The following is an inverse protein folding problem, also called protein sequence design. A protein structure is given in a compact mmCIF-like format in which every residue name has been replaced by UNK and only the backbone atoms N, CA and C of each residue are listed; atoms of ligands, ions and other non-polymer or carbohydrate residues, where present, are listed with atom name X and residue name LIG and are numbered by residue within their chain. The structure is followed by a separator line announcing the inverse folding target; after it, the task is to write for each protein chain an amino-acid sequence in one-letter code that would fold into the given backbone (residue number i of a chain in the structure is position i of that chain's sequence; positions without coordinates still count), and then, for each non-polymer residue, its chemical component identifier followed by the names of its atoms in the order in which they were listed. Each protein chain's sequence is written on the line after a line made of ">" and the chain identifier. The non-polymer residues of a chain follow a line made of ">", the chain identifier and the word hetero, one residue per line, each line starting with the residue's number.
data_IF_562470704049
#
_entry.id   IF_562470704049
#
_cell.length_a   1.000
_cell.length_b   1.000
_cell.length_c   1.000
_cell.angle_alpha   90.00
_cell.angle_beta   90.00
_cell.angle_gamma   90.00
#
_symmetry.space_group_name_H-M   'P 1'
#
loop_
_entity.id
_entity.type
_entity.pdbx_description
1 polymer ?
#
# COMPACT_ATOMS: atom_id res chain seq x y z
N UNK A 1 56.50 -39.20 37.04
CA UNK A 1 55.63 -37.94 36.43
C UNK A 1 54.74 -37.31 35.78
N UNK A 2 55.68 -37.02 34.89
CA UNK A 2 55.52 -36.12 33.56
C UNK A 2 54.64 -36.74 32.57
N UNK A 3 54.76 -38.52 31.80
CA UNK A 3 54.09 -39.50 31.26
C UNK A 3 52.75 -39.02 31.91
N UNK A 4 52.67 -39.52 33.13
CA UNK A 4 50.86 -39.10 34.20
C UNK A 4 50.32 -38.44 33.72
N UNK A 5 51.40 -37.23 33.63
CA UNK A 5 50.51 -35.61 33.73
C UNK A 5 50.29 -35.07 32.01
N UNK A 6 51.12 -35.73 31.36
CA UNK A 6 50.64 -35.93 29.93
C UNK A 6 49.60 -36.75 29.43
N UNK A 7 49.38 -37.76 29.81
CA UNK A 7 48.12 -38.84 29.46
C UNK A 7 46.96 -38.02 30.08
N UNK A 8 46.87 -37.14 31.36
CA UNK A 8 46.00 -36.75 32.12
C UNK A 8 45.17 -35.58 31.01
N UNK A 9 46.84 -34.12 30.48
CA UNK A 9 46.27 -33.27 29.58
C UNK A 9 45.29 -34.06 28.23
N UNK A 10 46.22 -35.12 27.55
CA UNK A 10 45.66 -35.81 26.45
C UNK A 10 43.62 -35.60 26.46
N UNK A 11 43.64 -36.40 27.84
CA UNK A 11 42.25 -37.02 28.14
C UNK A 11 41.33 -35.82 28.46
N UNK A 12 41.86 -34.86 29.07
CA UNK A 12 40.96 -33.70 29.21
C UNK A 12 40.67 -32.65 28.06
N UNK A 13 42.30 -32.95 26.70
CA UNK A 13 41.91 -32.09 25.43
C UNK A 13 40.75 -32.75 24.26
N UNK A 14 40.75 -34.31 24.70
CA UNK A 14 40.18 -35.19 23.53
C UNK A 14 38.59 -34.74 24.44
N UNK A 15 38.25 -34.52 25.47
CA UNK A 15 36.92 -34.60 26.12
C UNK A 15 36.17 -33.46 25.46
N UNK A 16 37.24 -32.51 26.18
CA UNK A 16 36.58 -31.07 25.71
C UNK A 16 36.44 -30.92 24.11
N UNK A 17 37.32 -30.92 23.22
CA UNK A 17 37.43 -31.34 21.70
C UNK A 17 35.80 -31.95 21.15
N UNK A 18 35.80 -33.35 22.06
CA UNK A 18 34.24 -33.90 21.60
C UNK A 18 32.97 -33.00 21.88
N UNK A 19 33.02 -32.48 23.43
CA UNK A 19 32.11 -31.38 23.71
C UNK A 19 31.39 -30.21 22.64
N UNK A 20 32.67 -29.70 22.44
CA UNK A 20 32.89 -28.36 21.49
C UNK A 20 31.99 -29.53 19.97
N UNK A 21 32.92 -30.49 19.84
CA UNK A 21 32.80 -31.59 18.13
C UNK A 21 30.72 -31.57 18.47
N UNK A 22 30.33 -31.57 19.05
CA UNK A 22 28.97 -31.73 19.03
C UNK A 22 27.94 -30.55 19.80
N UNK A 23 28.83 -29.41 20.15
CA UNK A 23 28.11 -28.68 19.99
C UNK A 23 28.08 -27.55 18.31
N UNK A 24 26.46 -28.13 17.91
CA UNK A 24 26.26 -27.65 16.75
C UNK A 24 26.72 -26.25 16.66
N UNK A 25 28.29 -25.85 15.59
CA UNK A 25 28.22 -24.75 15.62
C UNK A 25 27.61 -23.44 14.64
N UNK A 26 26.37 -24.20 14.11
CA UNK A 26 25.18 -23.58 13.56
C UNK A 26 23.87 -22.94 14.40
N UNK A 27 24.20 -23.29 15.56
CA UNK A 27 23.42 -22.65 16.46
C UNK A 27 23.52 -21.59 17.43
N UNK A 28 24.05 -20.64 16.62
CA UNK A 28 24.12 -18.84 16.86
C UNK A 28 22.60 -18.77 16.34
N UNK A 29 21.28 -18.86 16.85
CA UNK A 29 20.12 -18.61 16.83
C UNK A 29 19.89 -16.77 16.86
N UNK A 30 21.01 -16.14 16.11
CA UNK A 30 20.94 -14.79 16.08
C UNK A 30 19.77 -14.37 15.84
N UNK A 31 18.69 -14.18 16.88
CA UNK A 31 17.18 -13.31 17.48
C UNK A 31 17.63 -12.40 15.58
N UNK A 32 16.84 -13.08 14.68
CA UNK A 32 16.63 -11.38 13.59
C UNK A 32 15.64 -11.03 14.36
N UNK A 33 15.61 -9.98 15.12
CA UNK A 33 14.98 -8.86 14.97
C UNK A 33 13.72 -8.61 13.67
N UNK A 34 12.72 -8.97 13.54
CA UNK A 34 11.59 -8.65 11.98
C UNK A 34 11.97 -8.14 12.19
N UNK A 35 13.55 -7.54 11.36
CA UNK A 35 13.35 -5.93 10.40
C UNK A 35 12.16 -6.31 9.35
N UNK A 36 11.14 -5.32 9.28
CA UNK A 36 10.05 -5.85 8.21
C UNK A 36 11.26 -5.23 6.90
N UNK A 37 11.64 -5.82 5.94
CA UNK A 37 12.72 -6.00 4.90
C UNK A 37 11.58 -5.70 4.12
N UNK A 38 11.91 -4.77 3.18
CA UNK A 38 11.19 -4.82 1.61
C UNK A 38 11.39 -5.99 0.89
N UNK A 39 10.10 -6.49 1.00
CA UNK A 39 10.28 -7.83 0.16
C UNK A 39 10.26 -7.30 -1.48
N UNK A 40 9.93 -6.64 -1.68
CA UNK A 40 10.40 -6.29 -3.25
C UNK A 40 9.47 -4.80 -3.23
N UNK A 41 11.34 -4.37 -4.67
CA UNK A 41 10.67 -2.78 -4.66
C UNK A 41 11.13 -2.43 -6.33
N UNK A 42 10.21 -1.85 -7.13
CA UNK A 42 10.26 -1.40 -8.38
C UNK A 42 9.73 0.16 -8.26
N UNK A 43 10.37 0.38 -10.09
CA UNK A 43 10.49 2.01 -10.17
C UNK A 43 9.48 2.04 -12.14
N UNK A 44 9.54 2.85 -12.31
CA UNK A 44 8.92 3.57 -13.22
C UNK A 44 7.61 2.40 -13.87
N UNK A 45 6.86 2.14 -13.05
CA UNK A 45 5.73 1.27 -13.15
C UNK A 45 4.84 1.72 -14.21
N UNK A 46 4.32 0.63 -15.54
CA UNK A 46 3.02 1.24 -16.25
C UNK A 46 2.43 -0.26 -16.59
N UNK A 47 1.26 -0.15 -16.28
CA UNK A 47 0.32 -1.38 -16.24
C UNK A 47 -0.68 -1.02 -17.44
N UNK A 48 -0.81 -2.20 -18.29
CA UNK A 48 -1.97 -1.89 -19.06
C UNK A 48 -2.96 -2.90 -18.73
N UNK A 49 -4.23 -2.60 -18.46
CA UNK A 49 -5.26 -4.00 -18.27
C UNK A 49 -5.88 -3.72 -19.79
N UNK A 50 -6.20 -4.61 -20.53
CA UNK A 50 -6.77 -4.87 -21.68
C UNK A 50 -7.91 -6.18 -21.81
N UNK A 51 -8.70 -6.45 -22.70
CA UNK A 51 -9.63 -6.93 -23.51
C UNK A 51 -9.21 -7.55 -24.65
N UNK A 52 -10.03 -8.41 -25.46
CA UNK A 52 -9.72 -8.66 -26.84
C UNK A 52 -9.79 -7.83 -27.49
N UNK A 53 -10.12 -6.51 -27.33
CA UNK A 53 -10.25 -5.71 -28.26
C UNK A 53 -9.39 -3.71 -28.47
N UNK A 54 -9.38 -3.52 -26.95
CA UNK A 54 -9.71 -2.31 -26.17
C UNK A 54 -8.46 -2.48 -24.61
N UNK A 55 -8.36 -1.29 -24.70
CA UNK A 55 -7.09 -1.08 -23.43
C UNK A 55 -8.24 -0.56 -22.54
N UNK A 56 -8.73 -1.43 -20.92
CA UNK A 56 -9.70 -0.89 -20.40
C UNK A 56 -8.92 0.04 -19.10
N UNK A 57 -8.04 -0.05 -19.08
CA UNK A 57 -7.47 0.46 -17.90
C UNK A 57 -5.94 0.91 -17.60
N UNK A 58 -5.19 1.83 -17.52
CA UNK A 58 -4.11 2.46 -17.21
C UNK A 58 -2.93 2.36 -16.06
N UNK A 59 -2.36 1.93 -15.91
CA UNK A 59 -2.14 2.13 -14.18
C UNK A 59 -0.32 2.70 -14.18
N UNK A 60 -0.16 3.55 -13.43
CA UNK A 60 1.45 4.42 -13.51
C UNK A 60 1.49 4.44 -11.90
N UNK A 61 2.87 4.11 -11.82
CA UNK A 61 3.58 4.68 -10.12
C UNK A 61 5.07 4.71 -10.93
N UNK A 62 5.40 5.86 -9.89
CA UNK A 62 6.63 5.93 -10.00
C UNK A 62 7.36 5.03 -8.79
N UNK A 63 6.99 4.44 -7.72
CA UNK A 63 7.81 3.14 -7.28
C UNK A 63 6.57 2.48 -6.97
N UNK A 64 6.50 1.26 -6.80
CA UNK A 64 5.77 0.27 -5.96
C UNK A 64 6.79 -0.72 -4.45
N UNK A 65 6.96 -0.33 -3.86
CA UNK A 65 7.46 -1.43 -2.57
C UNK A 65 6.33 -2.31 -1.80
N UNK A 66 6.89 -3.59 -1.83
CA UNK A 66 6.18 -4.35 -1.20
C UNK A 66 6.80 -4.83 0.55
N UNK A 67 5.93 -4.82 1.59
CA UNK A 67 6.35 -5.16 2.82
C UNK A 67 5.45 -6.92 3.11
N UNK A 68 5.86 -6.83 4.70
CA UNK A 68 4.98 -8.14 4.48
C UNK A 68 3.52 -8.46 4.81
N UNK A 69 2.68 -7.02 4.84
CA UNK A 69 1.20 -6.50 5.53
C UNK A 69 0.96 -5.55 4.47
N UNK A 70 1.57 -4.86 3.18
CA UNK A 70 0.99 -3.65 2.51
C UNK A 70 2.12 -3.56 1.48
N UNK A 71 1.15 -3.08 0.59
CA UNK A 71 2.09 -2.76 -1.18
C UNK A 71 1.99 -1.00 -1.27
N UNK A 72 2.60 -0.72 -1.10
CA UNK A 72 2.65 0.82 -1.03
C UNK A 72 3.32 1.20 -3.09
N UNK A 73 2.46 1.99 -3.22
CA UNK A 73 2.63 2.75 -4.30
C UNK A 73 2.73 4.53 -4.67
N UNK A 74 3.99 4.97 -5.05
CA UNK A 74 4.39 6.22 -4.89
C UNK A 74 3.88 6.89 -6.36
N UNK A 75 3.19 8.19 -6.33
CA UNK A 75 3.32 9.19 -7.69
C UNK A 75 1.69 8.07 -8.27
N UNK A 76 0.98 7.90 -8.07
CA UNK A 76 -0.26 6.66 -8.44
C UNK A 76 -1.44 7.45 -9.03
N UNK A 77 -1.17 6.59 -10.63
CA UNK A 77 -2.63 7.20 -11.30
C UNK A 77 -2.69 6.33 -11.87
N UNK A 78 -4.10 6.13 -12.01
CA UNK A 78 -4.92 5.36 -12.71
C UNK A 78 -6.09 6.14 -13.47
N UNK A 79 -5.85 5.47 -15.10
CA UNK A 79 -6.84 5.84 -16.10
C UNK A 79 -7.61 5.01 -16.57
N UNK A 80 -9.04 4.88 -16.35
CA UNK A 80 -9.91 4.02 -16.36
C UNK A 80 -11.14 4.53 -17.51
N UNK A 81 -12.12 3.55 -18.12
CA UNK A 81 -13.16 3.99 -18.56
C UNK A 81 -14.45 4.82 -17.93
N UNK A 82 -14.30 4.19 -16.66
CA UNK A 82 -15.09 4.46 -15.82
C UNK A 82 -14.93 5.70 -14.63
N UNK A 83 -13.84 6.19 -14.60
CA UNK A 83 -12.59 7.21 -13.72
C UNK A 83 -11.61 7.18 -13.59
N UNK A 84 -11.04 8.41 -13.29
CA UNK A 84 -9.66 8.46 -13.20
C UNK A 84 -9.01 8.90 -11.81
N UNK A 85 -8.22 8.51 -11.61
CA UNK A 85 -7.75 8.85 -9.80
C UNK A 85 -6.37 8.81 -9.63
N UNK A 86 -5.71 9.93 -9.31
CA UNK A 86 -4.39 9.70 -9.43
C UNK A 86 -4.02 10.82 -7.35
N UNK A 87 -2.87 10.04 -6.58
CA UNK A 87 -2.71 10.39 -5.40
C UNK A 87 -0.96 10.37 -5.51
N UNK A 88 -0.39 10.96 -4.36
CA UNK A 88 0.95 11.33 -4.36
C UNK A 88 1.07 9.58 -3.57
N UNK A 89 0.39 8.72 -2.90
CA UNK A 89 0.32 7.75 -2.58
C UNK A 89 -0.57 6.83 -2.40
N UNK A 90 -0.54 5.65 -2.77
CA UNK A 90 -1.30 4.48 -2.68
C UNK A 90 -1.22 3.14 -1.64
N UNK A 91 -1.83 3.07 -0.77
CA UNK A 91 -1.73 1.76 -0.10
C UNK A 91 -2.94 0.63 -0.55
N UNK A 92 -2.25 -0.77 -0.06
CA UNK A 92 -3.10 -1.96 -0.17
C UNK A 92 -2.85 -1.84 1.34
N UNK A 93 -3.76 -2.51 2.23
CA UNK A 93 -4.18 -3.10 3.21
C UNK A 93 -3.85 -4.53 3.32
N UNK A 94 -2.62 -5.23 4.47
CA UNK A 94 -3.11 -6.65 4.70
C UNK A 94 -3.51 -7.93 3.55
N UNK A 95 -3.05 -7.91 2.73
CA UNK A 95 -3.51 -8.86 1.28
C UNK A 95 -4.91 -8.86 1.10
N UNK A 96 -5.69 -7.50 1.52
CA UNK A 96 -7.21 -7.60 1.49
C UNK A 96 -7.76 -6.24 0.66
N UNK A 97 -7.62 -6.75 -0.52
CA UNK A 97 -7.69 -5.56 -1.65
C UNK A 97 -9.25 -5.35 -2.03
N UNK A 98 -9.59 -4.98 -0.43
CA UNK A 98 -11.04 -4.93 -0.13
C UNK A 98 -11.44 -3.17 -0.14
N UNK A 99 -10.30 -2.64 0.24
CA UNK A 99 -10.07 -1.51 0.59
C UNK A 99 -8.70 -0.59 0.09
N UNK A 100 -8.78 0.18 -0.19
CA UNK A 100 -7.70 1.18 -0.97
C UNK A 100 -7.48 2.32 -0.62
N UNK A 101 -6.02 2.57 -0.12
CA UNK A 101 -6.05 4.10 0.80
C UNK A 101 -5.67 5.27 -0.09
N UNK A 102 -5.76 6.14 -0.61
CA UNK A 102 -4.83 7.37 -1.12
C UNK A 102 -4.93 8.29 -1.08
N UNK A 103 -3.53 8.98 -0.46
CA UNK A 103 -3.17 9.89 0.32
C UNK A 103 -2.28 10.63 -0.46
N UNK A 104 -2.11 11.94 0.09
CA UNK A 104 -1.45 13.23 -0.69
C UNK A 104 -2.16 13.53 -2.23
N UNK A 105 -2.80 15.00 -2.15
CA UNK A 105 -3.20 15.36 -3.52
C UNK A 105 -4.11 14.25 -4.53
N UNK A 106 -5.20 13.65 -3.38
CA UNK A 106 -5.96 12.80 -4.08
C UNK A 106 -6.94 13.16 -5.35
N UNK A 107 -7.34 12.91 -6.56
CA UNK A 107 -7.78 13.39 -7.16
C UNK A 107 -8.46 12.73 -8.44
N UNK A 108 -9.92 12.32 -7.98
CA UNK A 108 -11.05 11.95 -8.43
C UNK A 108 -11.54 12.55 -9.43
N UNK A 109 -11.61 12.32 -10.47
CA UNK A 109 -12.22 12.33 -11.87
C UNK A 109 -13.73 11.41 -12.43
N UNK A 110 -14.45 11.23 -12.50
CA UNK A 110 -15.49 10.50 -12.94
C UNK A 110 -16.26 10.88 -13.85
N UNK A 111 -17.39 10.09 -14.87
CA UNK A 111 -18.00 10.33 -15.56
C UNK A 111 -18.62 11.25 -15.21
N UNK A 112 -19.94 12.63 -16.14
CA UNK A 112 -20.59 13.82 -15.92
C UNK A 112 -19.89 14.64 -15.05
N UNK A 113 -18.23 15.36 -15.33
CA UNK A 113 -17.82 16.21 -15.25
C UNK A 113 -17.56 15.93 -13.72
N UNK A 114 -17.59 15.03 -12.86
CA UNK A 114 -17.21 15.27 -11.72
C UNK A 114 -15.96 15.13 -11.05
N UNK A 115 -15.39 15.69 -10.32
CA UNK A 115 -13.75 15.71 -10.03
C UNK A 115 -13.81 16.34 -8.18
N UNK A 116 -13.19 15.50 -7.46
CA UNK A 116 -13.05 14.95 -6.08
C UNK A 116 -11.12 15.18 -5.94
N UNK A 117 -11.39 16.30 -4.94
CA UNK A 117 -10.26 16.69 -5.07
C UNK A 117 -9.90 16.65 -3.02
N UNK A 118 -8.81 15.85 -2.47
CA UNK A 118 -9.04 15.76 -0.87
C UNK A 118 -7.34 15.36 -0.88
N UNK A 119 -7.10 15.38 1.01
CA UNK A 119 -5.92 15.01 0.70
C UNK A 119 -6.22 13.17 1.60
N UNK A 120 -6.86 12.84 1.68
CA UNK A 120 -6.85 11.30 1.91
C UNK A 120 -8.40 10.65 1.26
N UNK A 121 -8.46 9.49 0.64
CA UNK A 121 -9.76 8.81 0.19
C UNK A 121 -9.50 7.32 0.39
N UNK A 122 -10.44 6.63 0.77
CA UNK A 122 -10.45 5.27 0.89
C UNK A 122 -11.27 4.93 -0.20
N UNK A 123 -10.75 3.74 -0.79
CA UNK A 123 -11.80 3.16 -2.43
C UNK A 123 -12.26 1.50 -1.63
N UNK A 124 -13.75 1.25 -1.74
CA UNK A 124 -14.00 0.29 -0.97
C UNK A 124 -14.32 -0.38 -2.68
N UNK A 125 -13.12 -1.41 -3.17
CA UNK A 125 -13.30 -1.93 -4.66
C UNK A 125 -14.42 -2.61 -5.01
N UNK A 126 -15.19 -3.53 -4.38
CA UNK A 126 -16.47 -4.54 -4.13
C UNK A 126 -17.29 -3.33 -4.04
N UNK A 127 -17.64 -2.60 -3.37
CA UNK A 127 -19.40 -1.79 -3.37
C UNK A 127 -18.91 -0.89 -4.25
N UNK A 128 -17.81 0.01 -4.71
CA UNK A 128 -17.34 0.99 -5.37
C UNK A 128 -17.99 2.18 -4.75
N UNK A 129 -17.56 2.26 -3.22
CA UNK A 129 -17.43 3.49 -2.34
C UNK A 129 -16.34 4.22 -2.54
N UNK A 130 -15.92 5.24 -2.39
CA UNK A 130 -15.35 6.54 -2.30
C UNK A 130 -15.74 7.40 -1.03
N UNK A 131 -15.39 6.99 -0.26
CA UNK A 131 -14.72 8.23 0.94
C UNK A 131 -13.97 8.51 2.01
N UNK A 132 -14.08 9.45 2.24
CA UNK A 132 -13.25 10.54 2.85
C UNK A 132 -13.76 10.99 4.09
N UNK A 133 -12.81 11.48 4.97
CA UNK A 133 -13.53 11.80 6.46
C UNK A 133 -12.52 13.18 6.37
N UNK A 134 -11.77 13.65 5.46
CA UNK A 134 -10.73 14.73 5.61
C UNK A 134 -11.44 16.29 4.59
N UNK A 135 -11.19 17.28 4.81
CA UNK A 135 -11.66 18.50 4.02
C UNK A 135 -11.48 17.99 2.49
N UNK A 136 -12.73 18.33 1.64
CA UNK A 136 -12.37 18.21 0.18
C UNK A 136 -13.25 18.99 -0.31
N UNK A 137 -12.98 19.00 -1.69
CA UNK A 137 -13.18 20.21 -3.07
C UNK A 137 -13.77 19.13 -3.81
N UNK A 138 -15.04 19.52 -4.00
CA UNK A 138 -15.66 19.17 -5.27
C UNK A 138 -16.19 20.27 -6.47
N UNK A 139 -16.07 19.25 -7.55
CA UNK A 139 -16.37 20.29 -8.70
C UNK A 139 -17.65 19.46 -9.51
N UNK A 140 -18.41 19.80 -9.50
CA UNK A 140 -19.66 19.00 -10.21
C UNK A 140 -20.47 19.66 -11.30
N UNK A 141 -20.81 19.42 -12.18
CA UNK A 141 -21.05 20.45 -13.46
C UNK A 141 -21.15 21.72 -13.24
N UNK A 142 -20.17 22.37 -13.33
CA UNK A 142 -19.60 23.72 -12.58
C UNK A 142 -19.89 24.15 -11.36
N UNK A 143 -20.65 23.27 -10.33
CA UNK A 143 -20.75 23.73 -9.00
C UNK A 143 -19.40 23.79 -8.40
N UNK A 144 -19.52 24.13 -7.09
CA UNK A 144 -17.70 24.30 -6.42
C UNK A 144 -18.48 23.87 -5.12
N UNK A 145 -18.60 22.65 -4.32
CA UNK A 145 -18.91 22.32 -3.19
C UNK A 145 -17.80 21.90 -2.18
N UNK A 146 -17.54 22.64 -1.20
CA UNK A 146 -16.50 22.03 -0.38
C UNK A 146 -17.24 21.14 1.29
N UNK A 147 -16.40 20.30 1.76
CA UNK A 147 -17.06 19.81 2.63
C UNK A 147 -16.26 19.24 3.82
N UNK A 148 -15.89 18.36 5.11
CA UNK A 148 -15.63 17.48 5.58
C UNK A 148 -15.33 16.32 5.59
N UNK A 149 -16.66 15.75 5.05
CA UNK A 149 -16.13 14.23 4.94
C UNK A 149 -17.38 13.98 3.61
N UNK A 150 -17.09 13.15 2.67
CA UNK A 150 -17.65 12.51 1.87
C UNK A 150 -17.82 10.89 1.64
N UNK A 151 -19.01 10.59 1.30
CA UNK A 151 -19.22 9.06 0.91
C UNK A 151 -19.87 8.74 -0.46
N UNK A 152 -19.39 8.78 -1.52
CA UNK A 152 -19.77 8.41 -2.74
C UNK A 152 -20.21 7.35 -3.27
N UNK A 153 -21.39 6.71 -3.69
CA UNK A 153 -21.56 5.49 -3.75
C UNK A 153 -21.40 5.50 -5.57
N UNK A 154 -19.92 5.44 -6.03
CA UNK A 154 -20.18 5.38 -7.57
C UNK A 154 -20.93 4.77 -8.51
N UNK A 155 -21.58 3.93 -8.29
CA UNK A 155 -22.10 2.60 -8.71
C UNK A 155 -24.00 3.27 -8.93
N UNK A 156 -24.42 3.77 -7.87
CA UNK A 156 -25.71 4.27 -8.37
C UNK A 156 -25.52 5.98 -7.97
N UNK A 157 -24.39 6.52 -8.26
CA UNK A 157 -24.34 8.21 -8.43
C UNK A 157 -24.48 8.72 -7.40
N UNK A 158 -24.69 8.39 -5.98
CA UNK A 158 -25.43 9.20 -5.34
C UNK A 158 -24.09 9.66 -4.08
N UNK A 159 -23.77 10.82 -4.05
CA UNK A 159 -23.16 11.58 -3.12
C UNK A 159 -23.59 12.45 -2.02
N UNK A 160 -23.17 12.01 -0.78
CA UNK A 160 -23.51 12.22 0.56
C UNK A 160 -22.23 13.08 1.15
N UNK A 161 -22.91 14.17 1.46
CA UNK A 161 -21.76 15.17 2.11
C UNK A 161 -21.88 15.76 3.14
N UNK A 162 -20.82 16.03 4.34
CA UNK A 162 -21.42 16.49 5.19
C UNK A 162 -20.23 17.78 5.44
N UNK A 163 -20.61 19.01 6.01
CA UNK A 163 -19.85 19.73 6.30
C UNK A 163 -20.25 20.85 5.12
N UNK A 164 -20.94 20.79 4.58
CA UNK A 164 -21.29 21.44 3.43
C UNK A 164 -21.30 22.92 3.06
N UNK A 165 -20.59 23.56 2.09
CA UNK A 165 -20.61 25.03 1.70
C UNK A 165 -20.20 25.15 0.24
N UNK A 166 -21.20 25.26 -0.43
CA UNK A 166 -21.89 25.38 -1.87
C UNK A 166 -21.71 26.75 -2.45
N UNK A 167 -20.99 26.75 -3.76
CA UNK A 167 -21.47 27.67 -4.68
C UNK A 167 -21.57 27.15 -5.76
N UNK A 168 -23.13 27.06 -5.99
CA UNK A 168 -24.18 26.43 -7.05
C UNK A 168 -24.12 27.51 -8.54
N UNK A 169 -23.97 27.11 -9.40
CA UNK A 169 -24.00 27.49 -11.16
C UNK A 169 -25.30 27.37 -11.28
N UNK A 170 -26.33 28.58 -11.73
CA UNK A 170 -27.32 28.28 -11.73
C UNK A 170 -27.36 27.64 -13.35
N UNK A 171 -28.25 27.05 -14.10
CA UNK A 171 -27.92 26.48 -15.26
C UNK A 171 -29.24 27.14 -16.75
#
# INVERSE_FOLDING_TARGET
>A
MAIKIFGILIALFTITFTILSLQDPYSLNLQTNALNFKNIEAKNLKAYESNTSTIKAYYKANSWVRYADRDEFNDFITLNLDFNLSANRLEFFNKDMSKVLFEGNVTYIGANNVKIISQEVEYQTKDKILHTNTNFKALINGSIINGNALNYDIKNKILNIQGVNAWLQDK
#
